data_IF_205350408944
#
_entry.id   IF_205350408944
#
_cell.length_a   1.000
_cell.length_b   1.000
_cell.length_c   1.000
_cell.angle_alpha   90.00
_cell.angle_beta   90.00
_cell.angle_gamma   90.00
#
_symmetry.space_group_name_H-M   'P 1'
#
loop_
_entity.id
_entity.type
_entity.pdbx_description
1 polymer ?
2 non-polymer ?
3 non-polymer ?
4 non-polymer ?
5 non-polymer ?
6 non-polymer ?
7 water ?
#
# COMPACT_ATOMS: atom_id res chain seq x y z
N UNK A 3 4.09 -4.58 31.03
CA UNK A 3 2.92 -4.04 30.34
C UNK A 3 3.28 -2.77 29.58
N UNK A 4 4.40 -2.16 29.95
CA UNK A 4 4.85 -0.87 29.43
C UNK A 4 6.27 -1.08 28.89
N UNK A 5 6.36 -1.65 27.70
CA UNK A 5 7.53 -2.38 27.21
C UNK A 5 8.57 -1.45 26.57
N UNK A 6 9.81 -1.93 26.54
CA UNK A 6 10.95 -1.18 26.01
C UNK A 6 11.46 -1.82 24.72
N UNK A 7 11.93 -0.98 23.81
CA UNK A 7 12.54 -1.44 22.56
C UNK A 7 13.90 -0.75 22.43
N UNK A 8 14.90 -1.52 22.02
CA UNK A 8 16.27 -1.05 21.96
C UNK A 8 16.77 -1.00 20.52
N UNK A 9 17.63 -0.03 20.25
CA UNK A 9 18.41 -0.01 19.03
C UNK A 9 19.81 -0.49 19.38
N UNK A 10 20.23 -1.60 18.76
CA UNK A 10 21.53 -2.20 19.06
C UNK A 10 22.66 -1.66 18.19
N UNK A 11 22.45 -0.52 17.54
CA UNK A 11 23.53 0.23 16.92
C UNK A 11 23.88 1.49 17.70
N UNK A 12 22.88 2.16 18.26
CA UNK A 12 23.05 3.40 19.00
C UNK A 12 22.77 3.28 20.49
N UNK A 13 22.31 2.13 20.96
CA UNK A 13 21.97 1.87 22.37
C UNK A 13 20.80 2.70 22.85
N UNK A 14 20.02 3.30 21.95
CA UNK A 14 18.86 4.09 22.35
C UNK A 14 17.73 3.15 22.75
N UNK A 15 17.09 3.44 23.88
CA UNK A 15 15.93 2.70 24.35
C UNK A 15 14.75 3.66 24.39
N UNK A 16 13.59 3.16 23.96
CA UNK A 16 12.35 3.92 23.99
C UNK A 16 11.26 3.03 24.58
N UNK A 17 10.30 3.66 25.26
CA UNK A 17 9.27 2.95 26.00
C UNK A 17 7.93 3.05 25.27
N UNK A 18 7.29 1.90 25.07
CA UNK A 18 6.04 1.82 24.34
C UNK A 18 4.88 1.66 25.32
N UNK A 19 3.98 2.65 25.34
CA UNK A 19 2.69 2.57 26.01
C UNK A 19 1.52 2.50 25.05
N UNK A 20 1.76 2.85 23.78
CA UNK A 20 0.70 2.89 22.79
C UNK A 20 0.05 1.53 22.60
N UNK A 21 0.82 0.45 22.74
CA UNK A 21 0.31 -0.90 22.53
C UNK A 21 -0.83 -1.24 23.46
N UNK A 22 -1.01 -0.46 24.54
CA UNK A 22 -2.12 -0.69 25.46
C UNK A 22 -3.45 -0.44 24.77
N UNK A 23 -3.52 0.61 23.95
CA UNK A 23 -4.72 0.92 23.17
C UNK A 23 -4.94 -0.07 22.04
N UNK A 24 -4.01 -1.01 21.82
CA UNK A 24 -4.17 -2.01 20.78
C UNK A 24 -5.39 -2.87 21.06
N UNK A 25 -6.07 -3.27 20.00
CA UNK A 25 -7.38 -3.88 20.12
C UNK A 25 -7.42 -5.24 19.43
N UNK A 26 -7.07 -5.28 18.14
CA UNK A 26 -7.14 -6.51 17.37
C UNK A 26 -6.05 -7.48 17.79
N UNK A 27 -6.16 -8.70 17.29
CA UNK A 27 -5.26 -9.78 17.62
C UNK A 27 -4.23 -9.98 16.51
N UNK A 28 -3.01 -10.37 16.91
CA UNK A 28 -1.86 -10.38 16.01
C UNK A 28 -1.65 -11.68 15.26
N UNK A 29 -2.13 -12.79 15.79
CA UNK A 29 -1.80 -14.10 15.30
C UNK A 29 -0.81 -14.84 16.17
N UNK A 30 -0.03 -14.12 16.95
CA UNK A 30 0.90 -14.74 17.89
C UNK A 30 0.18 -15.14 19.17
N UNK A 31 0.75 -16.12 19.86
CA UNK A 31 0.32 -16.50 21.20
C UNK A 31 1.53 -16.47 22.12
N UNK A 32 1.33 -16.80 23.39
CA UNK A 32 2.47 -16.92 24.29
C UNK A 32 3.44 -18.02 23.88
N UNK A 33 3.01 -18.95 23.03
CA UNK A 33 3.81 -20.12 22.69
C UNK A 33 4.13 -20.25 21.22
N UNK A 34 3.77 -19.26 20.39
CA UNK A 34 4.11 -19.32 18.97
C UNK A 34 4.05 -17.92 18.39
N UNK A 35 5.03 -17.61 17.55
CA UNK A 35 5.14 -16.29 16.94
C UNK A 35 4.94 -16.43 15.45
N UNK A 36 3.99 -15.65 14.90
CA UNK A 36 3.70 -15.68 13.48
C UNK A 36 4.20 -14.41 12.77
N UNK A 37 5.25 -13.80 13.31
CA UNK A 37 5.68 -12.53 12.73
C UNK A 37 6.14 -12.58 11.29
N UNK A 38 6.37 -13.78 10.72
CA UNK A 38 6.75 -13.91 9.31
C UNK A 38 5.64 -14.48 8.43
N UNK A 39 4.45 -14.70 8.98
CA UNK A 39 3.32 -15.16 8.17
C UNK A 39 2.71 -13.96 7.46
N UNK A 40 2.46 -14.10 6.14
CA UNK A 40 2.11 -12.93 5.33
C UNK A 40 0.68 -12.45 5.61
N UNK A 41 -0.30 -13.35 5.59
CA UNK A 41 -1.72 -12.99 5.79
C UNK A 41 -2.30 -13.83 6.91
N UNK A 42 -1.96 -13.53 8.16
CA UNK A 42 -2.49 -14.32 9.28
C UNK A 42 -3.96 -14.00 9.53
N UNK A 43 -4.66 -14.98 10.09
CA UNK A 43 -6.06 -14.84 10.49
C UNK A 43 -6.48 -16.00 11.39
N UNK A 52 -20.47 -9.77 7.55
CA UNK A 52 -21.18 -8.49 7.65
C UNK A 52 -21.33 -8.14 9.15
N UNK A 53 -21.59 -6.87 9.45
CA UNK A 53 -21.51 -6.34 10.82
C UNK A 53 -22.85 -5.80 11.28
N UNK A 54 -23.10 -5.92 12.60
CA UNK A 54 -24.37 -5.57 13.22
C UNK A 54 -24.24 -4.29 14.05
N UNK A 55 -25.39 -3.79 14.53
CA UNK A 55 -25.39 -2.52 15.24
C UNK A 55 -24.77 -2.65 16.63
N UNK A 56 -25.06 -3.76 17.33
CA UNK A 56 -24.52 -3.94 18.68
C UNK A 56 -23.00 -3.84 18.69
N UNK A 57 -22.36 -4.38 17.66
CA UNK A 57 -20.91 -4.25 17.52
C UNK A 57 -20.50 -2.85 17.08
N UNK A 58 -21.38 -2.09 16.45
CA UNK A 58 -20.97 -0.91 15.69
C UNK A 58 -20.82 0.35 16.53
N UNK A 59 -21.61 0.54 17.61
CA UNK A 59 -21.44 1.77 18.37
C UNK A 59 -20.17 1.80 19.23
N UNK A 60 -19.76 0.70 19.87
CA UNK A 60 -18.44 0.71 20.54
C UNK A 60 -17.32 1.20 19.64
N UNK A 61 -17.16 0.58 18.48
CA UNK A 61 -16.18 1.02 17.49
C UNK A 61 -16.39 2.48 17.10
N UNK A 62 -17.64 2.89 16.89
CA UNK A 62 -17.92 4.29 16.57
C UNK A 62 -17.49 5.19 17.71
N UNK A 63 -17.88 4.84 18.95
CA UNK A 63 -17.53 5.63 20.13
C UNK A 63 -16.03 5.70 20.33
N UNK A 64 -15.34 4.56 20.26
CA UNK A 64 -13.89 4.57 20.43
C UNK A 64 -13.23 5.50 19.41
N UNK A 65 -13.66 5.44 18.15
CA UNK A 65 -13.07 6.31 17.14
C UNK A 65 -13.37 7.78 17.42
N UNK A 66 -14.59 8.09 17.85
CA UNK A 66 -14.97 9.50 18.06
C UNK A 66 -14.26 10.09 19.26
N UNK A 67 -14.06 9.29 20.30
CA UNK A 67 -13.33 9.73 21.48
C UNK A 67 -11.88 10.09 21.16
N UNK A 68 -11.25 9.39 20.21
CA UNK A 68 -9.89 9.75 19.86
C UNK A 68 -9.86 10.90 18.87
N UNK A 69 -10.86 11.01 17.98
CA UNK A 69 -10.93 12.15 17.08
C UNK A 69 -11.08 13.45 17.85
N UNK A 70 -12.01 13.46 18.82
CA UNK A 70 -12.26 14.68 19.59
C UNK A 70 -11.13 14.95 20.57
N UNK A 71 -10.48 13.90 21.08
CA UNK A 71 -9.26 14.10 21.84
C UNK A 71 -8.16 14.69 20.97
N UNK A 72 -8.23 14.47 19.67
CA UNK A 72 -7.19 14.95 18.76
C UNK A 72 -7.30 16.46 18.53
N UNK A 73 -8.52 16.94 18.27
CA UNK A 73 -8.71 18.36 17.99
C UNK A 73 -8.85 19.12 19.30
N UNK A 74 -8.49 18.47 20.41
CA UNK A 74 -8.37 19.11 21.73
C UNK A 74 -9.72 19.62 22.24
N UNK A 75 -10.79 18.94 21.87
CA UNK A 75 -12.13 19.15 22.43
C UNK A 75 -12.71 17.84 22.94
N UNK A 76 -11.89 17.05 23.64
CA UNK A 76 -12.35 15.84 24.31
C UNK A 76 -13.37 16.21 25.36
N UNK A 77 -14.59 15.68 25.22
CA UNK A 77 -15.62 15.82 26.22
C UNK A 77 -16.46 17.07 26.13
N UNK A 78 -16.25 17.91 25.12
CA UNK A 78 -17.06 19.11 24.98
C UNK A 78 -18.50 18.69 24.64
N UNK A 79 -19.37 19.70 24.48
CA UNK A 79 -20.72 19.40 24.04
C UNK A 79 -20.73 18.89 22.61
N UNK A 80 -19.90 19.46 21.74
CA UNK A 80 -19.85 19.01 20.36
C UNK A 80 -19.49 17.53 20.27
N UNK A 81 -18.59 17.08 21.15
CA UNK A 81 -18.29 15.65 21.26
C UNK A 81 -19.51 14.87 21.73
N UNK A 82 -20.09 15.29 22.86
CA UNK A 82 -21.22 14.56 23.42
C UNK A 82 -22.39 14.47 22.45
N UNK A 83 -22.68 15.56 21.73
CA UNK A 83 -23.83 15.51 20.82
C UNK A 83 -23.55 14.69 19.58
N UNK A 84 -22.29 14.69 19.10
CA UNK A 84 -21.90 13.80 18.01
C UNK A 84 -22.02 12.34 18.42
N UNK A 85 -21.58 12.01 19.63
CA UNK A 85 -21.79 10.69 20.21
C UNK A 85 -23.27 10.30 20.14
N UNK A 86 -24.11 11.12 20.76
CA UNK A 86 -25.56 10.92 20.72
C UNK A 86 -26.05 10.80 19.29
N UNK A 87 -25.63 11.73 18.43
CA UNK A 87 -26.08 11.75 17.04
C UNK A 87 -25.80 10.42 16.34
N UNK A 88 -24.56 9.92 16.45
CA UNK A 88 -24.19 8.69 15.77
C UNK A 88 -24.92 7.49 16.36
N UNK A 89 -25.05 7.43 17.69
CA UNK A 89 -25.83 6.38 18.33
C UNK A 89 -27.25 6.35 17.74
N UNK A 90 -27.92 7.50 17.74
CA UNK A 90 -29.27 7.60 17.16
C UNK A 90 -29.29 7.17 15.70
N UNK A 91 -28.28 7.55 14.92
CA UNK A 91 -28.26 7.15 13.51
C UNK A 91 -27.97 5.66 13.35
N UNK A 92 -27.24 5.06 14.28
CA UNK A 92 -27.09 3.61 14.23
C UNK A 92 -28.34 2.92 14.76
N UNK A 93 -29.05 3.52 15.71
CA UNK A 93 -30.39 3.07 16.00
C UNK A 93 -31.27 3.15 14.76
N UNK A 94 -31.24 4.30 14.07
CA UNK A 94 -32.13 4.55 12.94
C UNK A 94 -31.78 3.66 11.74
N UNK A 95 -30.52 3.68 11.30
CA UNK A 95 -30.10 3.03 10.07
C UNK A 95 -29.35 1.70 10.27
N UNK A 96 -28.97 1.36 11.49
CA UNK A 96 -28.06 0.25 11.77
C UNK A 96 -26.71 0.45 11.07
N UNK A 97 -26.38 1.69 10.76
CA UNK A 97 -25.07 2.12 10.29
C UNK A 97 -24.99 3.62 10.50
N UNK A 98 -23.96 4.27 9.94
CA UNK A 98 -23.87 5.72 10.07
C UNK A 98 -22.92 6.27 9.01
N UNK A 99 -22.84 7.60 8.95
CA UNK A 99 -22.03 8.30 7.98
C UNK A 99 -21.01 9.19 8.68
N UNK A 100 -19.76 9.16 8.21
CA UNK A 100 -18.70 10.00 8.76
C UNK A 100 -18.82 11.44 8.29
N UNK A 101 -18.49 12.38 9.18
CA UNK A 101 -18.24 13.75 8.76
C UNK A 101 -16.99 13.78 7.87
N UNK A 102 -16.94 14.78 7.00
CA UNK A 102 -15.76 14.99 6.15
C UNK A 102 -14.49 15.08 6.97
N UNK A 103 -14.53 15.88 8.06
CA UNK A 103 -13.37 15.98 8.94
C UNK A 103 -13.00 14.63 9.55
N UNK A 104 -13.99 13.79 9.83
CA UNK A 104 -13.72 12.49 10.42
C UNK A 104 -13.11 11.53 9.40
N UNK A 105 -13.53 11.63 8.15
CA UNK A 105 -12.96 10.79 7.10
C UNK A 105 -11.47 11.08 6.91
N UNK A 106 -11.12 12.37 6.85
CA UNK A 106 -9.73 12.79 6.66
C UNK A 106 -8.87 12.36 7.85
N UNK A 107 -9.38 12.53 9.07
CA UNK A 107 -8.68 12.05 10.26
C UNK A 107 -8.50 10.55 10.20
N UNK A 108 -9.59 9.82 9.94
CA UNK A 108 -9.53 8.37 9.91
C UNK A 108 -8.57 7.84 8.86
N UNK A 109 -8.58 8.46 7.66
CA UNK A 109 -7.67 8.01 6.61
C UNK A 109 -6.22 8.29 6.96
N UNK A 110 -5.94 9.48 7.50
CA UNK A 110 -4.57 9.80 7.86
C UNK A 110 -4.05 8.87 8.96
N UNK A 111 -4.94 8.40 9.84
CA UNK A 111 -4.48 7.56 10.94
C UNK A 111 -4.43 6.08 10.57
N UNK A 112 -5.21 5.64 9.59
CA UNK A 112 -4.99 4.31 9.03
C UNK A 112 -3.58 4.18 8.45
N UNK A 113 -3.14 5.17 7.68
CA UNK A 113 -1.75 5.17 7.22
C UNK A 113 -0.77 5.20 8.40
N UNK A 114 -1.00 6.09 9.37
CA UNK A 114 -0.12 6.22 10.53
C UNK A 114 0.03 4.89 11.24
N UNK A 115 -1.05 4.12 11.30
CA UNK A 115 -1.07 2.86 12.01
C UNK A 115 -0.57 1.67 11.20
N UNK A 116 -0.20 1.88 9.94
CA UNK A 116 0.13 0.79 9.04
C UNK A 116 1.54 0.30 9.38
N UNK A 117 1.62 -0.76 10.18
CA UNK A 117 2.91 -1.18 10.74
C UNK A 117 3.88 -1.69 9.68
N UNK A 118 3.41 -2.03 8.49
CA UNK A 118 4.27 -2.54 7.44
C UNK A 118 4.82 -1.45 6.52
N UNK A 119 4.52 -0.17 6.81
CA UNK A 119 4.88 0.94 5.92
C UNK A 119 6.05 1.73 6.48
N UNK A 120 7.16 1.72 5.74
CA UNK A 120 8.38 2.43 6.13
C UNK A 120 8.29 3.93 5.81
N UNK A 121 7.28 4.34 5.07
CA UNK A 121 7.16 5.71 4.59
C UNK A 121 6.38 6.65 5.48
N UNK A 122 6.02 6.23 6.70
CA UNK A 122 4.97 6.91 7.45
C UNK A 122 5.38 8.26 8.04
N UNK A 123 6.65 8.67 7.91
CA UNK A 123 7.01 10.01 8.38
C UNK A 123 6.12 11.06 7.70
N UNK A 124 5.50 10.71 6.58
CA UNK A 124 4.68 11.64 5.81
C UNK A 124 3.20 11.53 6.14
N UNK A 125 2.83 10.80 7.21
CA UNK A 125 1.44 10.36 7.36
C UNK A 125 0.46 11.51 7.46
N UNK A 126 0.90 12.68 7.92
CA UNK A 126 -0.04 13.80 8.07
C UNK A 126 -0.24 14.58 6.77
N UNK A 127 0.60 14.35 5.75
CA UNK A 127 0.45 15.01 4.46
C UNK A 127 -0.15 14.01 3.47
N UNK A 128 -1.48 13.83 3.59
CA UNK A 128 -2.25 12.95 2.73
C UNK A 128 -3.44 13.74 2.19
N UNK A 129 -3.62 13.72 0.88
CA UNK A 129 -4.75 14.39 0.25
C UNK A 129 -5.89 13.38 0.16
N UNK A 130 -7.05 13.71 0.71
CA UNK A 130 -8.16 12.78 0.80
C UNK A 130 -9.24 13.24 -0.17
N UNK A 131 -9.65 12.34 -1.06
CA UNK A 131 -10.63 12.59 -2.11
C UNK A 131 -11.89 11.83 -1.74
N UNK A 132 -12.94 12.56 -1.41
CA UNK A 132 -14.17 11.95 -0.94
C UNK A 132 -14.99 11.55 -2.15
N UNK A 133 -15.11 10.24 -2.38
CA UNK A 133 -15.85 9.69 -3.50
C UNK A 133 -17.07 8.92 -3.03
N UNK A 134 -17.55 9.24 -1.84
CA UNK A 134 -18.72 8.55 -1.32
C UNK A 134 -20.02 8.92 -2.04
N UNK A 135 -20.02 9.87 -3.01
CA UNK A 135 -21.23 10.10 -3.81
C UNK A 135 -21.23 9.32 -5.11
N UNK A 136 -20.18 8.53 -5.35
CA UNK A 136 -20.04 7.77 -6.58
C UNK A 136 -21.09 6.67 -6.62
N UNK A 137 -21.67 6.43 -7.80
CA UNK A 137 -22.69 5.40 -7.96
C UNK A 137 -22.46 4.43 -9.11
N UNK A 138 -21.50 4.67 -9.99
CA UNK A 138 -21.31 3.84 -11.18
C UNK A 138 -19.82 3.61 -11.40
N UNK A 139 -19.53 2.62 -12.25
CA UNK A 139 -18.13 2.30 -12.53
C UNK A 139 -17.47 3.41 -13.34
N UNK A 140 -18.22 4.01 -14.27
CA UNK A 140 -17.73 5.18 -14.98
C UNK A 140 -17.38 6.29 -14.00
N UNK A 141 -18.24 6.51 -13.00
CA UNK A 141 -17.91 7.47 -11.95
C UNK A 141 -16.61 7.12 -11.27
N UNK A 142 -16.39 5.83 -10.96
CA UNK A 142 -15.14 5.41 -10.36
C UNK A 142 -13.95 5.66 -11.29
N UNK A 143 -14.10 5.30 -12.56
CA UNK A 143 -13.04 5.58 -13.51
C UNK A 143 -12.67 7.04 -13.48
N UNK A 144 -13.68 7.90 -13.49
CA UNK A 144 -13.44 9.34 -13.47
C UNK A 144 -12.76 9.78 -12.19
N UNK A 145 -13.25 9.32 -11.03
CA UNK A 145 -12.55 9.62 -9.78
C UNK A 145 -11.13 9.10 -9.77
N UNK A 146 -10.92 7.88 -10.28
CA UNK A 146 -9.56 7.32 -10.24
C UNK A 146 -8.62 8.13 -11.12
N UNK A 147 -9.04 8.46 -12.36
CA UNK A 147 -8.22 9.29 -13.23
C UNK A 147 -7.82 10.60 -12.55
N UNK A 148 -8.77 11.27 -11.88
CA UNK A 148 -8.43 12.50 -11.19
C UNK A 148 -7.41 12.25 -10.08
N UNK A 149 -7.55 11.14 -9.37
CA UNK A 149 -6.54 10.74 -8.39
C UNK A 149 -5.17 10.56 -9.03
N UNK A 150 -5.09 9.77 -10.12
CA UNK A 150 -3.80 9.52 -10.78
C UNK A 150 -3.16 10.83 -11.21
N UNK A 151 -3.94 11.73 -11.82
CA UNK A 151 -3.36 12.96 -12.32
C UNK A 151 -2.85 13.84 -11.17
N UNK A 152 -3.65 13.96 -10.11
CA UNK A 152 -3.22 14.73 -8.93
C UNK A 152 -1.97 14.13 -8.30
N UNK A 153 -2.00 12.82 -8.00
CA UNK A 153 -0.90 12.22 -7.25
C UNK A 153 0.39 12.24 -8.05
N UNK A 154 0.30 12.23 -9.37
CA UNK A 154 1.50 12.22 -10.20
C UNK A 154 2.14 13.61 -10.24
N UNK A 155 1.32 14.65 -10.45
CA UNK A 155 1.80 16.04 -10.37
C UNK A 155 3.08 16.24 -11.17
N UNK A 156 3.11 15.71 -12.39
CA UNK A 156 4.20 15.92 -13.33
C UNK A 156 5.51 15.31 -12.84
N UNK A 157 5.42 14.26 -12.03
CA UNK A 157 6.58 13.62 -11.46
C UNK A 157 6.92 14.07 -10.06
N UNK A 158 6.36 15.20 -9.62
CA UNK A 158 6.50 15.66 -8.24
C UNK A 158 5.38 15.05 -7.40
N UNK A 159 5.54 13.74 -7.19
CA UNK A 159 4.47 12.91 -6.65
C UNK A 159 3.97 13.44 -5.32
N UNK A 160 2.67 13.23 -5.10
CA UNK A 160 1.93 13.70 -3.95
C UNK A 160 1.06 12.55 -3.42
N UNK A 161 1.08 12.36 -2.11
CA UNK A 161 0.32 11.27 -1.50
C UNK A 161 -1.17 11.58 -1.54
N UNK A 162 -1.98 10.57 -1.85
CA UNK A 162 -3.41 10.74 -1.95
C UNK A 162 -4.14 9.42 -1.74
N UNK A 163 -5.41 9.52 -1.34
CA UNK A 163 -6.32 8.38 -1.22
C UNK A 163 -7.69 8.81 -1.71
N UNK A 164 -8.36 7.93 -2.44
CA UNK A 164 -9.73 8.16 -2.89
C UNK A 164 -10.61 7.10 -2.24
N UNK A 165 -11.73 7.53 -1.66
CA UNK A 165 -12.55 6.69 -0.80
C UNK A 165 -13.94 6.58 -1.39
N UNK A 166 -14.28 5.40 -1.86
CA UNK A 166 -15.59 5.11 -2.45
C UNK A 166 -16.57 4.73 -1.37
N UNK A 167 -17.88 4.61 -1.70
CA UNK A 167 -18.89 4.36 -0.67
C UNK A 167 -18.58 3.14 0.21
N UNK A 168 -19.00 3.22 1.46
CA UNK A 168 -18.73 2.15 2.41
C UNK A 168 -19.63 0.94 2.14
N UNK A 169 -19.16 -0.22 2.59
CA UNK A 169 -19.97 -1.43 2.50
C UNK A 169 -21.25 -1.25 3.30
N UNK A 170 -22.36 -1.76 2.73
CA UNK A 170 -23.66 -1.65 3.38
C UNK A 170 -24.09 -3.05 3.78
N UNK A 171 -24.92 -3.72 2.95
CA UNK A 171 -25.35 -5.07 3.25
C UNK A 171 -24.21 -6.07 3.10
N UNK A 172 -23.26 -5.79 2.21
CA UNK A 172 -22.17 -6.71 1.87
C UNK A 172 -22.26 -7.25 0.46
N UNK A 173 -23.46 -7.30 -0.12
CA UNK A 173 -23.62 -7.65 -1.53
C UNK A 173 -23.60 -6.43 -2.43
N UNK A 174 -23.52 -5.24 -1.86
CA UNK A 174 -23.31 -4.02 -2.60
C UNK A 174 -21.97 -3.46 -2.13
N UNK A 175 -20.91 -3.88 -2.83
CA UNK A 175 -19.55 -3.47 -2.53
C UNK A 175 -18.98 -2.72 -3.72
N UNK A 176 -18.29 -1.63 -3.43
CA UNK A 176 -17.42 -1.00 -4.41
C UNK A 176 -16.04 -1.65 -4.29
N UNK A 177 -15.49 -2.06 -5.43
CA UNK A 177 -14.20 -2.76 -5.45
C UNK A 177 -13.42 -2.37 -6.69
N UNK A 178 -12.16 -2.03 -6.50
CA UNK A 178 -11.20 -1.99 -7.60
C UNK A 178 -10.60 -3.38 -7.68
N UNK A 179 -10.83 -4.06 -8.82
CA UNK A 179 -10.41 -5.45 -8.93
C UNK A 179 -8.91 -5.60 -9.12
N UNK A 180 -8.24 -4.61 -9.71
CA UNK A 180 -6.79 -4.63 -9.80
C UNK A 180 -6.16 -4.51 -8.42
N UNK A 181 -4.95 -5.07 -8.28
CA UNK A 181 -4.23 -4.96 -7.01
C UNK A 181 -3.54 -3.62 -6.87
N UNK A 182 -3.16 -3.01 -7.99
CA UNK A 182 -2.69 -1.63 -8.04
C UNK A 182 -3.36 -0.95 -9.23
N UNK A 183 -3.53 0.36 -9.12
CA UNK A 183 -4.14 1.13 -10.20
C UNK A 183 -3.38 0.98 -11.51
N UNK A 184 -2.06 0.91 -11.43
CA UNK A 184 -1.18 0.84 -12.58
C UNK A 184 -0.25 -0.38 -12.41
N UNK A 185 -0.51 -1.42 -13.19
CA UNK A 185 0.32 -2.62 -13.20
C UNK A 185 0.52 -3.06 -14.64
N UNK A 186 1.65 -3.75 -14.88
CA UNK A 186 1.94 -4.30 -16.21
C UNK A 186 1.29 -5.67 -16.38
N UNK A 187 0.94 -5.99 -17.62
CA UNK A 187 0.21 -7.21 -17.92
C UNK A 187 1.11 -8.43 -17.79
N UNK A 188 0.49 -9.56 -17.50
CA UNK A 188 1.19 -10.83 -17.42
C UNK A 188 0.58 -11.88 -18.32
N UNK A 189 1.31 -12.26 -19.37
CA UNK A 189 0.86 -13.30 -20.30
C UNK A 189 1.81 -14.47 -20.23
N UNK A 190 1.27 -15.67 -20.13
CA UNK A 190 2.07 -16.86 -20.30
C UNK A 190 2.34 -17.07 -21.79
N UNK A 191 3.03 -18.16 -22.12
CA UNK A 191 3.47 -18.43 -23.49
C UNK A 191 3.09 -19.85 -23.88
N UNK A 192 3.14 -20.17 -25.18
CA UNK A 192 2.98 -21.57 -25.58
C UNK A 192 4.08 -22.46 -25.01
N UNK A 193 5.33 -21.99 -25.03
CA UNK A 193 6.44 -22.73 -24.44
C UNK A 193 6.46 -22.69 -22.94
N UNK A 194 5.37 -22.24 -22.30
CA UNK A 194 5.25 -22.26 -20.85
C UNK A 194 5.86 -21.07 -20.13
N UNK A 195 6.81 -20.38 -20.73
CA UNK A 195 7.43 -19.23 -20.07
C UNK A 195 6.43 -18.07 -20.01
N UNK A 196 6.91 -16.89 -19.63
CA UNK A 196 6.01 -15.78 -19.33
C UNK A 196 6.57 -14.47 -19.89
N UNK A 197 5.71 -13.70 -20.54
CA UNK A 197 6.00 -12.34 -20.95
C UNK A 197 5.32 -11.37 -20.01
N UNK A 198 5.99 -10.27 -19.72
CA UNK A 198 5.40 -9.22 -18.89
C UNK A 198 5.66 -9.45 -17.41
N UNK A 199 4.59 -9.55 -16.63
CA UNK A 199 4.69 -9.71 -15.18
C UNK A 199 3.96 -10.98 -14.74
N UNK A 200 4.66 -12.04 -14.35
CA UNK A 200 3.97 -13.29 -13.97
C UNK A 200 3.02 -13.12 -12.80
N UNK A 201 3.18 -12.09 -11.97
CA UNK A 201 2.26 -11.89 -10.83
C UNK A 201 0.83 -11.72 -11.29
N UNK A 202 0.61 -11.17 -12.48
CA UNK A 202 -0.69 -10.69 -12.90
C UNK A 202 -1.37 -11.60 -13.93
N UNK A 203 -0.86 -12.82 -14.11
CA UNK A 203 -1.34 -13.68 -15.19
C UNK A 203 -2.82 -14.00 -15.01
N UNK A 204 -3.24 -14.35 -13.79
CA UNK A 204 -4.65 -14.67 -13.57
C UNK A 204 -5.52 -13.43 -13.68
N UNK A 205 -5.00 -12.26 -13.32
CA UNK A 205 -5.77 -11.04 -13.46
C UNK A 205 -5.84 -10.62 -14.93
N UNK A 206 -4.70 -10.64 -15.63
CA UNK A 206 -4.68 -10.35 -17.06
C UNK A 206 -5.68 -11.24 -17.82
N UNK A 207 -5.78 -12.50 -17.42
CA UNK A 207 -6.73 -13.41 -18.05
C UNK A 207 -8.16 -12.97 -17.81
N UNK A 208 -8.47 -12.51 -16.60
CA UNK A 208 -9.81 -12.03 -16.28
C UNK A 208 -10.16 -10.84 -17.15
N UNK A 209 -9.22 -9.90 -17.32
CA UNK A 209 -9.44 -8.76 -18.21
C UNK A 209 -9.77 -9.21 -19.63
N UNK A 210 -9.06 -10.23 -20.14
CA UNK A 210 -9.38 -10.71 -21.48
C UNK A 210 -10.73 -11.43 -21.48
N UNK A 211 -11.05 -12.13 -20.39
CA UNK A 211 -12.36 -12.77 -20.26
C UNK A 211 -13.49 -11.76 -20.36
N UNK A 212 -13.29 -10.56 -19.82
CA UNK A 212 -14.26 -9.48 -19.95
C UNK A 212 -14.04 -8.65 -21.19
N UNK A 213 -13.24 -9.13 -22.13
CA UNK A 213 -13.11 -8.52 -23.43
C UNK A 213 -11.93 -7.58 -23.63
N UNK A 214 -10.93 -7.62 -22.76
CA UNK A 214 -9.73 -6.82 -23.00
C UNK A 214 -8.98 -7.39 -24.20
N UNK A 215 -8.62 -6.51 -25.13
CA UNK A 215 -7.80 -6.89 -26.27
C UNK A 215 -6.36 -6.52 -25.93
N UNK A 216 -5.51 -7.53 -25.85
CA UNK A 216 -4.21 -7.38 -25.23
C UNK A 216 -3.14 -7.11 -26.28
N UNK A 217 -2.31 -6.07 -26.09
CA UNK A 217 -1.15 -5.87 -26.95
C UNK A 217 0.02 -6.80 -26.65
N UNK A 218 -0.28 -8.02 -26.19
CA UNK A 218 0.67 -9.05 -25.75
C UNK A 218 2.14 -8.67 -25.87
N UNK A 219 2.56 -7.66 -25.11
CA UNK A 219 3.96 -7.31 -24.96
C UNK A 219 4.43 -7.45 -23.53
N UNK A 220 5.48 -6.72 -23.15
CA UNK A 220 6.00 -6.74 -21.78
C UNK A 220 5.29 -5.73 -20.89
N UNK A 221 5.59 -4.45 -21.09
CA UNK A 221 5.16 -3.37 -20.20
C UNK A 221 3.84 -2.76 -20.70
N UNK A 222 2.82 -3.61 -20.77
CA UNK A 222 1.48 -3.21 -21.20
C UNK A 222 0.66 -2.88 -19.96
N UNK A 223 0.37 -1.59 -19.75
CA UNK A 223 -0.46 -1.18 -18.62
C UNK A 223 -1.80 -1.88 -18.72
N UNK A 224 -2.27 -2.43 -17.60
CA UNK A 224 -3.54 -3.15 -17.55
C UNK A 224 -4.72 -2.18 -17.43
N UNK A 225 -5.90 -2.58 -17.89
CA UNK A 225 -7.08 -1.72 -17.71
C UNK A 225 -7.65 -1.84 -16.31
N UNK A 226 -8.39 -0.82 -15.91
CA UNK A 226 -9.07 -0.86 -14.63
C UNK A 226 -10.27 -1.78 -14.70
N UNK A 227 -10.50 -2.55 -13.64
CA UNK A 227 -11.69 -3.40 -13.54
C UNK A 227 -12.47 -2.93 -12.32
N UNK A 228 -13.47 -2.07 -12.55
CA UNK A 228 -14.16 -1.40 -11.46
C UNK A 228 -15.55 -1.98 -11.28
N UNK A 229 -15.88 -2.27 -10.02
CA UNK A 229 -17.17 -2.81 -9.58
C UNK A 229 -17.83 -1.78 -8.67
N UNK A 230 -19.06 -1.39 -9.00
CA UNK A 230 -19.78 -0.37 -8.26
C UNK A 230 -21.06 -0.97 -7.69
N UNK A 231 -21.29 -0.73 -6.40
CA UNK A 231 -22.56 -1.11 -5.75
C UNK A 231 -22.86 -2.58 -5.95
N UNK A 232 -21.82 -3.41 -5.84
CA UNK A 232 -21.97 -4.85 -6.01
C UNK A 232 -22.27 -5.31 -7.42
N UNK A 233 -22.17 -4.45 -8.42
CA UNK A 233 -22.47 -4.83 -9.80
C UNK A 233 -21.26 -5.45 -10.49
N UNK A 234 -21.52 -6.27 -11.49
CA UNK A 234 -20.45 -6.91 -12.24
C UNK A 234 -19.51 -5.83 -12.81
N UNK A 235 -18.20 -6.03 -12.74
CA UNK A 235 -17.26 -4.94 -13.05
C UNK A 235 -17.11 -4.72 -14.55
N UNK A 236 -16.48 -3.59 -14.88
CA UNK A 236 -16.37 -3.09 -16.24
C UNK A 236 -14.96 -2.58 -16.49
N UNK A 237 -14.51 -2.71 -17.73
CA UNK A 237 -13.14 -2.36 -18.09
C UNK A 237 -13.06 -0.91 -18.55
N UNK A 238 -12.01 -0.21 -18.12
CA UNK A 238 -11.70 1.14 -18.57
C UNK A 238 -10.19 1.29 -18.69
N UNK A 239 -9.75 1.98 -19.75
CA UNK A 239 -8.33 2.21 -20.00
C UNK A 239 -7.94 3.62 -19.57
N UNK A 240 -6.98 3.71 -18.67
CA UNK A 240 -6.44 4.98 -18.19
C UNK A 240 -5.82 5.72 -19.37
N UNK A 241 -6.19 6.98 -19.64
CA UNK A 241 -5.52 7.75 -20.69
C UNK A 241 -4.02 7.63 -20.57
N UNK A 242 -3.36 7.05 -21.58
CA UNK A 242 -1.91 6.85 -21.46
C UNK A 242 -1.14 8.12 -21.15
N UNK A 243 -1.63 9.30 -21.56
CA UNK A 243 -0.94 10.52 -21.15
C UNK A 243 -0.92 10.69 -19.63
N UNK A 244 -1.77 9.95 -18.89
CA UNK A 244 -1.83 10.04 -17.44
C UNK A 244 -0.95 9.03 -16.72
N UNK A 245 -0.40 8.05 -17.44
CA UNK A 245 0.44 7.01 -16.84
C UNK A 245 1.89 7.42 -17.08
N UNK A 246 2.52 7.98 -16.06
CA UNK A 246 3.89 8.46 -16.19
C UNK A 246 4.84 7.29 -16.00
N UNK A 247 5.81 7.19 -16.89
CA UNK A 247 6.77 6.10 -16.84
C UNK A 247 8.19 6.63 -16.93
N UNK A 248 9.11 5.89 -16.31
CA UNK A 248 10.52 6.25 -16.22
C UNK A 248 11.30 5.19 -17.00
N UNK A 249 12.03 5.56 -18.06
CA UNK A 249 12.93 4.60 -18.71
C UNK A 249 14.19 4.44 -17.87
N UNK A 250 14.62 3.20 -17.67
CA UNK A 250 15.67 2.86 -16.72
C UNK A 250 17.01 2.78 -17.45
N UNK A 251 17.96 3.62 -17.05
CA UNK A 251 19.30 3.62 -17.62
C UNK A 251 20.33 3.62 -16.51
N UNK A 252 21.50 3.12 -16.83
CA UNK A 252 22.56 3.13 -15.84
C UNK A 252 23.47 4.33 -16.04
N UNK A 253 23.98 4.93 -14.97
CA UNK A 253 24.86 6.09 -15.11
C UNK A 253 26.28 5.76 -15.54
N UNK A 254 26.62 4.46 -15.68
CA UNK A 254 27.88 4.00 -16.26
C UNK A 254 27.68 3.07 -17.45
N UNK A 255 26.79 2.10 -17.34
CA UNK A 255 26.70 0.98 -18.29
C UNK A 255 25.75 1.36 -19.42
N UNK A 256 26.30 1.61 -20.62
CA UNK A 256 25.46 2.06 -21.73
C UNK A 256 24.64 0.92 -22.32
N UNK A 257 25.09 -0.33 -22.17
CA UNK A 257 24.27 -1.46 -22.59
C UNK A 257 22.99 -1.59 -21.78
N UNK A 258 22.85 -0.80 -20.71
CA UNK A 258 21.66 -0.90 -19.85
C UNK A 258 20.39 -0.55 -20.62
N UNK A 259 20.46 0.44 -21.51
CA UNK A 259 19.28 0.83 -22.28
C UNK A 259 18.79 -0.33 -23.14
N UNK A 260 19.72 -1.06 -23.77
CA UNK A 260 19.34 -2.18 -24.63
C UNK A 260 18.52 -3.21 -23.87
N UNK A 261 18.59 -3.22 -22.54
CA UNK A 261 17.69 -4.06 -21.75
C UNK A 261 16.24 -3.63 -21.92
N UNK A 262 16.02 -2.36 -22.26
CA UNK A 262 14.70 -1.85 -22.57
C UNK A 262 13.72 -1.97 -21.43
N UNK A 263 14.12 -1.55 -20.24
CA UNK A 263 13.27 -1.62 -19.06
C UNK A 263 12.76 -0.24 -18.69
N UNK A 264 11.53 -0.21 -18.18
CA UNK A 264 10.91 0.98 -17.63
C UNK A 264 10.00 0.55 -16.49
N UNK A 265 9.60 1.52 -15.67
CA UNK A 265 8.63 1.24 -14.64
C UNK A 265 7.68 2.43 -14.58
N UNK A 266 6.55 2.23 -13.93
CA UNK A 266 5.60 3.32 -13.74
C UNK A 266 5.96 4.08 -12.46
N UNK A 267 5.69 5.39 -12.46
CA UNK A 267 6.15 6.18 -11.34
C UNK A 267 5.24 6.17 -10.14
N UNK A 268 3.98 5.74 -10.30
CA UNK A 268 2.99 5.89 -9.25
C UNK A 268 2.66 4.54 -8.63
N UNK A 269 3.09 4.26 -7.39
CA UNK A 269 2.64 3.08 -6.63
C UNK A 269 1.31 3.37 -5.95
N UNK A 270 0.30 2.59 -6.27
CA UNK A 270 -1.05 2.96 -5.84
C UNK A 270 -1.80 1.66 -5.55
N UNK A 271 -1.86 1.30 -4.28
CA UNK A 271 -2.45 0.03 -3.85
C UNK A 271 -3.96 0.18 -3.84
N UNK A 272 -4.65 -0.74 -4.49
CA UNK A 272 -6.08 -0.58 -4.71
C UNK A 272 -6.89 -1.75 -4.17
N UNK A 273 -6.26 -2.75 -3.54
CA UNK A 273 -6.98 -3.96 -3.18
C UNK A 273 -7.25 -4.08 -1.69
N UNK A 274 -6.89 -3.09 -0.88
CA UNK A 274 -7.06 -3.25 0.56
C UNK A 274 -8.38 -2.62 1.00
N UNK A 275 -8.68 -2.75 2.29
CA UNK A 275 -9.92 -2.29 2.91
C UNK A 275 -9.55 -1.28 4.00
N UNK A 276 -10.22 -0.13 3.98
CA UNK A 276 -10.02 0.94 4.94
C UNK A 276 -11.10 0.85 6.02
N UNK A 277 -10.67 0.64 7.28
CA UNK A 277 -11.60 0.57 8.40
C UNK A 277 -11.53 1.83 9.25
N UNK A 278 -12.68 2.46 9.51
CA UNK A 278 -12.76 3.69 10.28
C UNK A 278 -14.01 3.65 11.13
N UNK A 279 -13.83 3.75 12.46
CA UNK A 279 -14.98 3.76 13.35
C UNK A 279 -15.92 2.58 13.17
N UNK A 280 -15.42 1.44 12.67
CA UNK A 280 -16.27 0.29 12.41
C UNK A 280 -16.86 0.24 11.02
N UNK A 281 -16.74 1.31 10.23
CA UNK A 281 -17.21 1.31 8.87
C UNK A 281 -16.12 0.79 7.95
N UNK A 282 -16.53 0.13 6.87
CA UNK A 282 -15.62 -0.62 6.00
C UNK A 282 -15.70 -0.06 4.58
N UNK A 283 -14.59 0.50 4.10
CA UNK A 283 -14.47 1.07 2.76
C UNK A 283 -13.67 0.09 1.90
N UNK A 284 -14.40 -0.74 1.14
CA UNK A 284 -13.84 -1.82 0.34
C UNK A 284 -13.09 -1.34 -0.90
N UNK A 285 -13.26 -0.09 -1.30
CA UNK A 285 -12.49 0.48 -2.38
C UNK A 285 -11.92 1.79 -1.88
N UNK A 286 -10.60 1.85 -1.78
CA UNK A 286 -9.93 3.01 -1.20
C UNK A 286 -8.52 3.15 -1.77
N UNK A 287 -8.36 3.23 -3.10
CA UNK A 287 -7.01 3.25 -3.68
C UNK A 287 -6.18 4.39 -3.09
N UNK A 288 -4.93 4.08 -2.75
CA UNK A 288 -4.03 5.04 -2.10
C UNK A 288 -2.63 4.95 -2.69
N UNK A 289 -1.97 6.11 -2.81
CA UNK A 289 -0.72 6.16 -3.53
C UNK A 289 0.30 7.03 -2.79
N UNK A 290 1.57 6.69 -2.98
CA UNK A 290 2.64 7.55 -2.51
C UNK A 290 3.72 7.71 -3.56
N UNK A 291 4.96 7.43 -3.19
CA UNK A 291 6.05 7.32 -4.15
C UNK A 291 6.89 6.10 -3.81
N UNK A 292 7.63 5.62 -4.80
CA UNK A 292 8.38 4.37 -4.66
C UNK A 292 9.63 4.55 -3.82
N UNK A 293 9.92 3.55 -3.01
CA UNK A 293 11.27 3.28 -2.56
C UNK A 293 11.93 2.40 -3.61
N UNK A 294 13.18 2.73 -3.99
CA UNK A 294 13.80 2.08 -5.13
C UNK A 294 13.75 0.56 -5.10
N UNK A 295 14.00 -0.03 -3.93
CA UNK A 295 14.11 -1.48 -3.83
C UNK A 295 12.83 -2.21 -4.21
N UNK A 296 11.67 -1.58 -4.03
CA UNK A 296 10.44 -2.23 -4.49
C UNK A 296 10.53 -2.57 -5.96
N UNK A 297 11.04 -1.65 -6.77
CA UNK A 297 11.27 -1.91 -8.19
C UNK A 297 12.53 -2.75 -8.40
N UNK A 298 13.68 -2.21 -8.00
CA UNK A 298 14.95 -2.81 -8.37
C UNK A 298 15.24 -4.18 -7.75
N UNK A 299 14.65 -4.46 -6.59
CA UNK A 299 14.92 -5.75 -5.94
C UNK A 299 13.77 -6.72 -6.18
N UNK A 300 12.58 -6.39 -5.67
CA UNK A 300 11.43 -7.29 -5.73
C UNK A 300 10.86 -7.40 -7.14
N UNK A 301 10.49 -6.25 -7.75
CA UNK A 301 9.83 -6.32 -9.05
C UNK A 301 10.75 -6.94 -10.09
N UNK A 302 12.02 -6.53 -10.12
CA UNK A 302 12.92 -6.96 -11.17
C UNK A 302 13.60 -8.31 -10.92
N UNK A 303 13.80 -8.71 -9.66
CA UNK A 303 14.71 -9.81 -9.36
C UNK A 303 14.10 -10.96 -8.54
N UNK A 304 12.91 -10.77 -7.96
CA UNK A 304 12.12 -11.91 -7.51
C UNK A 304 12.10 -12.97 -8.59
N UNK A 305 12.31 -14.22 -8.19
CA UNK A 305 12.37 -15.31 -9.17
C UNK A 305 11.04 -15.47 -9.89
N UNK A 306 9.93 -15.21 -9.20
CA UNK A 306 8.61 -15.36 -9.77
C UNK A 306 8.04 -14.03 -10.28
N UNK A 307 8.91 -13.04 -10.53
CA UNK A 307 8.49 -11.77 -11.11
C UNK A 307 9.24 -11.61 -12.42
N UNK A 308 9.91 -10.46 -12.65
CA UNK A 308 10.59 -10.26 -13.93
C UNK A 308 11.86 -11.11 -14.04
N UNK A 309 12.57 -11.31 -12.92
CA UNK A 309 13.62 -12.31 -12.83
C UNK A 309 14.74 -12.05 -13.83
N UNK A 310 15.32 -10.85 -13.72
CA UNK A 310 16.25 -10.35 -14.72
C UNK A 310 17.71 -10.44 -14.27
N UNK A 311 17.98 -10.95 -13.06
CA UNK A 311 19.36 -11.15 -12.60
C UNK A 311 20.20 -11.90 -13.62
N UNK A 312 19.58 -12.82 -14.37
CA UNK A 312 20.25 -13.52 -15.45
C UNK A 312 20.97 -12.56 -16.40
N UNK A 313 20.21 -11.69 -17.07
CA UNK A 313 20.76 -10.89 -18.16
C UNK A 313 21.61 -9.72 -17.68
N UNK A 314 21.44 -9.27 -16.44
CA UNK A 314 22.33 -8.24 -15.94
C UNK A 314 23.67 -8.83 -15.56
N UNK A 315 23.68 -10.06 -15.05
CA UNK A 315 24.95 -10.74 -14.82
C UNK A 315 25.63 -11.00 -16.15
N UNK A 316 24.86 -11.39 -17.17
CA UNK A 316 25.46 -11.76 -18.45
C UNK A 316 26.15 -10.55 -19.07
N UNK A 317 25.41 -9.46 -19.25
CA UNK A 317 25.99 -8.27 -19.85
C UNK A 317 26.97 -7.54 -18.93
N UNK A 318 27.18 -8.00 -17.70
CA UNK A 318 28.26 -7.48 -16.86
C UNK A 318 29.53 -8.32 -16.95
N UNK A 319 29.46 -9.49 -17.58
CA UNK A 319 30.54 -10.47 -17.61
C UNK A 319 30.89 -10.88 -16.20
N UNK A 320 30.17 -11.85 -15.65
CA UNK A 320 30.34 -12.27 -14.27
C UNK A 320 30.54 -13.78 -14.19
N UNK A 321 31.17 -14.22 -13.09
CA UNK A 321 31.34 -15.64 -12.82
C UNK A 321 30.00 -16.27 -12.46
N UNK A 322 29.22 -16.70 -13.45
CA UNK A 322 27.88 -17.22 -13.22
C UNK A 322 27.82 -18.71 -12.90
N UNK A 323 28.94 -19.44 -12.98
CA UNK A 323 28.88 -20.86 -12.66
C UNK A 323 28.94 -21.13 -11.16
N UNK A 324 29.57 -20.24 -10.40
CA UNK A 324 29.77 -20.43 -8.97
C UNK A 324 28.72 -19.65 -8.20
N UNK A 325 27.96 -20.35 -7.35
CA UNK A 325 27.04 -19.68 -6.45
C UNK A 325 27.76 -18.67 -5.56
N UNK A 326 28.96 -19.00 -5.11
CA UNK A 326 29.70 -18.18 -4.16
C UNK A 326 30.46 -17.03 -4.80
N UNK A 327 30.34 -16.83 -6.12
CA UNK A 327 30.93 -15.63 -6.70
C UNK A 327 30.14 -14.36 -6.37
N UNK A 328 28.99 -14.48 -5.69
CA UNK A 328 28.05 -13.37 -5.41
C UNK A 328 27.71 -12.56 -6.66
N UNK A 329 27.66 -13.22 -7.82
CA UNK A 329 27.26 -12.51 -9.04
C UNK A 329 25.83 -11.99 -8.95
N UNK A 330 24.95 -12.72 -8.25
CA UNK A 330 23.59 -12.23 -8.07
C UNK A 330 23.57 -10.94 -7.26
N UNK A 331 24.30 -10.93 -6.15
CA UNK A 331 24.40 -9.73 -5.31
C UNK A 331 24.92 -8.54 -6.11
N UNK A 332 25.99 -8.74 -6.88
CA UNK A 332 26.67 -7.64 -7.54
C UNK A 332 25.81 -7.03 -8.65
N UNK A 333 25.09 -7.89 -9.39
CA UNK A 333 24.13 -7.39 -10.37
C UNK A 333 22.96 -6.69 -9.69
N UNK A 334 22.63 -7.11 -8.47
CA UNK A 334 21.47 -6.53 -7.78
C UNK A 334 21.74 -5.08 -7.40
N UNK A 335 22.97 -4.76 -6.99
CA UNK A 335 23.30 -3.38 -6.64
C UNK A 335 23.23 -2.48 -7.87
N UNK A 336 23.82 -2.90 -9.00
CA UNK A 336 23.81 -2.07 -10.21
C UNK A 336 22.39 -1.78 -10.68
N UNK A 337 21.49 -2.75 -10.55
CA UNK A 337 20.10 -2.54 -10.98
C UNK A 337 19.46 -1.44 -10.15
N UNK A 338 19.74 -1.41 -8.85
CA UNK A 338 19.12 -0.41 -7.98
C UNK A 338 19.78 0.96 -8.08
N UNK A 339 21.08 1.04 -8.40
CA UNK A 339 21.69 2.32 -8.71
C UNK A 339 21.03 2.93 -9.94
N UNK A 340 20.66 2.08 -10.91
CA UNK A 340 20.07 2.55 -12.15
C UNK A 340 18.62 2.99 -11.98
N UNK A 341 17.83 2.21 -11.23
CA UNK A 341 16.45 2.60 -10.97
C UNK A 341 16.42 3.98 -10.34
N UNK A 342 17.19 4.16 -9.27
CA UNK A 342 17.31 5.47 -8.63
C UNK A 342 17.75 6.53 -9.62
N UNK A 343 18.90 6.32 -10.27
CA UNK A 343 19.45 7.31 -11.20
C UNK A 343 18.43 7.75 -12.24
N UNK A 344 17.63 6.81 -12.76
CA UNK A 344 16.74 7.15 -13.85
C UNK A 344 15.57 7.99 -13.37
N UNK A 345 14.98 7.62 -12.22
CA UNK A 345 13.90 8.41 -11.63
C UNK A 345 14.37 9.83 -11.31
N UNK A 346 15.56 9.96 -10.70
CA UNK A 346 16.05 11.27 -10.26
C UNK A 346 16.29 12.20 -11.44
N UNK A 347 16.98 11.71 -12.47
CA UNK A 347 17.28 12.55 -13.63
C UNK A 347 16.01 12.98 -14.37
N UNK A 348 14.87 12.36 -14.09
CA UNK A 348 13.59 12.73 -14.69
C UNK A 348 12.72 13.55 -13.75
N UNK A 349 13.25 13.96 -12.59
CA UNK A 349 12.51 14.71 -11.57
C UNK A 349 11.26 13.96 -11.12
N UNK A 350 11.30 12.63 -11.13
CA UNK A 350 10.21 11.80 -10.62
C UNK A 350 10.58 11.33 -9.21
N UNK A 351 9.69 11.58 -8.26
CA UNK A 351 10.00 11.35 -6.86
C UNK A 351 10.27 9.88 -6.58
N UNK A 352 11.40 9.62 -5.92
CA UNK A 352 11.78 8.29 -5.46
C UNK A 352 12.68 8.47 -4.24
N UNK A 353 12.68 7.47 -3.37
CA UNK A 353 13.52 7.50 -2.17
C UNK A 353 14.36 6.22 -2.13
N UNK A 354 15.62 6.36 -1.71
CA UNK A 354 16.49 5.20 -1.63
C UNK A 354 16.28 4.55 -0.26
N UNK A 355 16.64 3.26 -0.18
CA UNK A 355 16.36 2.54 1.06
C UNK A 355 17.17 3.05 2.25
N UNK A 356 18.24 3.81 2.03
CA UNK A 356 18.98 4.39 3.16
C UNK A 356 18.25 5.62 3.70
N UNK A 357 17.85 6.52 2.80
CA UNK A 357 17.12 7.71 3.24
C UNK A 357 15.78 7.33 3.85
N UNK A 358 15.07 6.37 3.26
CA UNK A 358 13.75 6.04 3.75
C UNK A 358 13.81 5.37 5.12
N UNK A 359 14.83 4.52 5.33
CA UNK A 359 14.93 3.87 6.63
C UNK A 359 15.45 4.83 7.69
N UNK A 360 16.31 5.78 7.32
CA UNK A 360 16.69 6.81 8.29
C UNK A 360 15.48 7.63 8.72
N UNK A 361 14.62 8.00 7.76
CA UNK A 361 13.45 8.80 8.10
C UNK A 361 12.50 8.05 9.01
N UNK A 362 12.38 6.73 8.83
CA UNK A 362 11.51 5.94 9.68
C UNK A 362 12.06 5.81 11.10
N UNK A 363 13.38 5.74 11.27
CA UNK A 363 13.95 5.83 12.61
C UNK A 363 13.58 7.17 13.23
N UNK A 364 13.77 8.25 12.49
CA UNK A 364 13.41 9.58 12.99
C UNK A 364 11.92 9.67 13.28
N UNK A 365 11.09 9.11 12.39
CA UNK A 365 9.64 9.05 12.62
C UNK A 365 9.32 8.26 13.88
N UNK A 366 9.96 7.11 14.04
CA UNK A 366 9.73 6.32 15.24
C UNK A 366 9.98 7.15 16.49
N UNK A 367 11.07 7.91 16.50
CA UNK A 367 11.41 8.76 17.64
C UNK A 367 10.26 9.71 17.97
N UNK A 368 9.72 10.39 16.96
CA UNK A 368 8.63 11.31 17.19
C UNK A 368 7.40 10.58 17.75
N UNK A 369 7.14 9.38 17.24
CA UNK A 369 5.95 8.64 17.68
C UNK A 369 6.06 8.22 19.14
N UNK A 370 7.23 7.74 19.57
CA UNK A 370 7.37 7.41 20.99
C UNK A 370 7.30 8.67 21.85
N UNK A 371 7.81 9.79 21.35
CA UNK A 371 7.78 11.04 22.09
C UNK A 371 6.35 11.53 22.27
N UNK A 372 5.69 11.91 21.18
CA UNK A 372 4.38 12.55 21.29
C UNK A 372 3.20 11.59 21.15
N UNK A 373 3.43 10.28 20.99
CA UNK A 373 2.34 9.31 20.93
C UNK A 373 2.52 8.11 21.84
N UNK A 374 3.72 7.86 22.35
CA UNK A 374 3.96 6.73 23.22
C UNK A 374 4.26 5.43 22.52
N UNK A 375 4.57 5.47 21.24
CA UNK A 375 4.84 4.23 20.53
C UNK A 375 4.61 4.38 19.04
N UNK A 376 5.03 3.34 18.32
CA UNK A 376 4.87 3.22 16.88
C UNK A 376 4.83 1.74 16.52
N UNK A 377 3.67 1.21 16.14
CA UNK A 377 3.63 -0.18 15.68
C UNK A 377 4.43 -0.35 14.40
N UNK A 378 5.31 -1.36 14.39
CA UNK A 378 6.20 -1.56 13.26
C UNK A 378 6.49 -3.05 13.06
N UNK A 379 6.47 -3.47 11.79
CA UNK A 379 6.64 -4.87 11.42
C UNK A 379 8.04 -4.97 10.83
N UNK A 380 8.96 -5.49 11.63
CA UNK A 380 10.36 -5.56 11.24
C UNK A 380 10.54 -6.33 9.93
N UNK A 381 9.84 -7.46 9.81
CA UNK A 381 9.93 -8.33 8.64
C UNK A 381 9.66 -7.55 7.37
N UNK A 382 8.81 -6.50 7.44
CA UNK A 382 8.49 -5.69 6.28
C UNK A 382 9.22 -4.36 6.23
N UNK A 383 9.59 -3.80 7.39
CA UNK A 383 10.31 -2.51 7.41
C UNK A 383 11.71 -2.65 6.84
N UNK A 384 12.43 -3.73 7.18
CA UNK A 384 13.81 -3.90 6.71
C UNK A 384 13.81 -4.09 5.19
N UNK A 385 14.57 -3.28 4.44
CA UNK A 385 14.65 -3.43 2.99
C UNK A 385 15.14 -4.80 2.55
N UNK A 386 14.85 -5.20 1.30
CA UNK A 386 15.15 -6.57 0.85
C UNK A 386 16.50 -6.70 0.21
N UNK A 387 17.38 -5.73 0.44
CA UNK A 387 18.81 -5.87 0.16
C UNK A 387 19.56 -5.07 1.21
N UNK A 388 20.84 -5.39 1.43
CA UNK A 388 21.71 -4.58 2.29
C UNK A 388 21.10 -4.31 3.67
N UNK A 389 20.30 -5.25 4.19
CA UNK A 389 19.50 -4.97 5.36
C UNK A 389 20.26 -4.37 6.54
N UNK A 390 21.41 -4.96 6.90
CA UNK A 390 22.06 -4.56 8.14
C UNK A 390 22.90 -3.28 8.02
N UNK A 391 23.07 -2.72 6.82
CA UNK A 391 23.74 -1.43 6.70
C UNK A 391 22.76 -0.29 6.67
N UNK A 392 21.46 -0.57 6.88
CA UNK A 392 20.42 0.41 7.15
C UNK A 392 20.03 0.37 8.62
N UNK A 393 19.70 1.52 9.22
CA UNK A 393 19.51 1.56 10.68
C UNK A 393 18.28 0.82 11.18
N UNK A 394 17.33 0.42 10.32
CA UNK A 394 16.17 -0.29 10.84
C UNK A 394 16.49 -1.75 11.15
N UNK A 395 17.55 -2.34 10.58
CA UNK A 395 17.93 -3.71 10.95
C UNK A 395 18.21 -3.80 12.44
N UNK A 396 18.84 -2.78 13.00
CA UNK A 396 19.35 -2.82 14.35
C UNK A 396 18.36 -2.25 15.36
N UNK A 397 17.14 -1.99 14.91
CA UNK A 397 16.10 -1.35 15.71
C UNK A 397 15.05 -2.38 16.08
N UNK A 398 14.94 -2.69 17.36
CA UNK A 398 13.83 -3.52 17.82
C UNK A 398 12.53 -2.79 17.58
N UNK A 399 11.48 -3.52 17.20
CA UNK A 399 10.17 -2.94 16.92
C UNK A 399 9.07 -3.81 17.51
N UNK A 400 8.04 -3.18 18.07
CA UNK A 400 6.85 -3.89 18.51
C UNK A 400 5.75 -3.75 17.47
N UNK A 401 5.10 -4.87 17.14
CA UNK A 401 4.00 -4.90 16.22
C UNK A 401 2.70 -5.13 16.99
N UNK A 402 1.71 -4.30 16.72
CA UNK A 402 0.39 -4.41 17.31
C UNK A 402 -0.58 -3.65 16.41
N UNK A 403 -1.86 -3.97 16.54
CA UNK A 403 -2.86 -3.53 15.58
C UNK A 403 -3.67 -2.38 16.18
N UNK A 404 -3.49 -1.20 15.63
CA UNK A 404 -4.30 -0.06 16.01
C UNK A 404 -5.31 0.26 14.93
N UNK A 405 -6.40 0.90 15.33
CA UNK A 405 -7.38 1.33 14.35
C UNK A 405 -7.55 2.86 14.43
N UNK A 406 -7.94 3.54 13.33
CA UNK A 406 -8.20 3.14 11.94
C UNK A 406 -7.07 2.34 11.30
N UNK A 407 -7.39 1.48 10.33
CA UNK A 407 -6.39 0.60 9.76
C UNK A 407 -6.71 0.27 8.30
N UNK A 408 -5.67 -0.13 7.58
CA UNK A 408 -5.80 -0.78 6.28
C UNK A 408 -5.67 -2.28 6.46
N UNK A 409 -6.64 -3.02 5.94
CA UNK A 409 -6.68 -4.47 6.09
C UNK A 409 -6.67 -5.14 4.74
N UNK A 410 -6.21 -6.39 4.72
CA UNK A 410 -6.35 -7.20 3.53
C UNK A 410 -7.78 -7.70 3.41
N UNK A 411 -8.14 -8.08 2.19
CA UNK A 411 -9.48 -8.55 1.91
C UNK A 411 -9.37 -9.55 0.76
N UNK A 412 -10.32 -10.47 0.65
CA UNK A 412 -10.23 -11.49 -0.41
C UNK A 412 -10.25 -10.84 -1.79
N UNK A 413 -9.63 -11.52 -2.74
CA UNK A 413 -9.72 -11.10 -4.13
C UNK A 413 -11.18 -11.18 -4.58
N UNK A 414 -11.71 -10.14 -5.22
CA UNK A 414 -13.17 -10.08 -5.46
C UNK A 414 -13.71 -11.17 -6.36
N UNK A 415 -12.90 -11.68 -7.30
CA UNK A 415 -13.40 -12.73 -8.19
C UNK A 415 -13.54 -14.08 -7.48
N UNK A 416 -13.29 -14.15 -6.17
CA UNK A 416 -13.63 -15.31 -5.37
C UNK A 416 -14.83 -15.08 -4.46
N UNK A 417 -15.19 -13.82 -4.19
CA UNK A 417 -16.32 -13.44 -3.36
C UNK A 417 -17.59 -13.24 -4.16
N UNK A 418 -17.45 -12.70 -5.37
CA UNK A 418 -18.55 -12.07 -6.09
C UNK A 418 -19.63 -13.09 -6.47
N UNK A 419 -20.85 -12.87 -5.98
CA UNK A 419 -22.00 -13.62 -6.47
C UNK A 419 -22.31 -13.09 -7.86
N UNK A 420 -21.44 -13.42 -8.82
CA UNK A 420 -21.54 -12.98 -10.21
C UNK A 420 -22.86 -13.43 -10.82
N UNK A 421 -23.41 -12.60 -11.71
CA UNK A 421 -24.65 -12.92 -12.41
C UNK A 421 -24.43 -13.04 -13.92
N UNK A 422 -23.29 -13.62 -14.31
CA UNK A 422 -23.09 -14.03 -15.70
C UNK A 422 -22.66 -15.50 -15.76
X LIG B 1 3.62 -0.65 2.23
X LIG B 1 6.75 2.96 1.42
X LIG B 1 2.95 6.02 1.25
X LIG B 1 0.25 2.64 3.43
X LIG B 1 4.76 0.04 1.88
X LIG B 1 6.01 -0.55 1.45
X LIG B 1 6.88 0.43 1.21
X LIG B 1 6.22 1.68 1.51
X LIG B 1 8.32 0.22 0.72
X LIG B 1 6.27 -2.08 1.25
X LIG B 1 5.49 -2.48 0.00
X LIG B 1 5.82 -3.90 -0.37
X LIG B 1 6.93 -4.35 0.01
X LIG B 1 5.02 -4.58 -1.07
X LIG B 1 5.99 4.10 1.25
X LIG B 1 6.47 5.40 0.80
X LIG B 1 5.44 6.24 0.77
X LIG B 1 4.24 5.52 1.17
X LIG B 1 7.92 5.78 0.45
X LIG B 1 5.58 7.71 0.35
X LIG B 1 4.69 8.64 0.68
X LIG B 1 1.87 5.36 1.77
X LIG B 1 0.50 5.85 1.81
X LIG B 1 -0.26 4.91 2.40
X LIG B 1 0.61 3.80 2.77
X LIG B 1 0.13 7.23 1.22
X LIG B 1 -1.77 4.89 2.73
X LIG B 1 -2.53 5.98 2.72
X LIG B 1 0.89 1.44 3.24
X LIG B 1 0.35 0.12 3.51
X LIG B 1 1.29 -0.77 3.16
X LIG B 1 2.44 -0.06 2.68
X LIG B 1 -1.05 -0.19 4.10
X LIG B 1 1.18 -2.30 3.29
X LIG B 1 0.65 -2.82 1.95
X LIG B 1 0.79 -4.31 1.89
X LIG B 1 0.61 -4.98 2.95
X LIG B 1 1.09 -4.84 0.79
X LIG B 1 4.93 1.41 1.92
X LIG B 1 4.60 4.20 1.47
X LIG B 1 1.89 4.11 2.35
X LIG B 1 2.18 1.29 2.74
X LIG B 1 3.53 2.77 2.50
X LIG C 1 8.59 -7.32 3.21
X LIG C 1 8.08 -6.49 2.26
X LIG C 1 8.27 -5.15 2.39
X LIG C 1 7.39 -6.99 1.21
X LIG C 1 7.19 -8.31 1.08
X LIG C 1 6.54 -8.76 0.10
X LIG C 1 7.68 -9.17 2.05
X LIG C 1 8.40 -8.66 3.12
X LIG C 1 7.50 -10.50 1.96
X LIG C 1 8.93 -9.48 4.08
X LIG C 1 7.54 -11.25 3.21
X LIG C 1 8.80 -10.92 4.00
X LIG C 1 7.37 -12.76 3.00
X LIG C 1 8.21 -13.21 1.94
X LIG C 1 7.70 -13.51 4.28
X LIG C 1 7.60 -15.03 4.15
X LIG C 1 6.82 -13.06 5.31
X LIG D 1 10.10 9.11 2.69
X LIG D 1 10.31 9.31 1.48
X LIG D 1 11.01 8.77 3.48
X LIG D 1 8.70 9.21 3.22
X LIG E 1 5.27 -12.72 17.30
X LIG F 1 4.94 2.59 -1.87
X LIG F 1 3.89 3.45 -1.54
X LIG F 1 2.60 2.93 -1.52
X LIG F 1 2.38 1.59 -1.81
X LIG F 1 3.46 0.76 -2.09
X LIG F 1 1.42 3.79 -1.18
X LIG F 1 3.21 -0.46 -2.45
X LIG F 1 3.04 -1.59 -2.70
X LIG F 1 2.75 -2.99 -3.07
X LIG F 1 2.23 -5.19 -2.30
X LIG F 1 4.70 1.29 -2.16
X LIG F 1 6.21 3.07 -1.89
X LIG F 1 2.28 -3.76 -1.92
#
# INVERSE_FOLDING_TARGET
CPRFLKVKNWETDVVLTDTLHLKSTLETGCTEHICMGSIMLPSQHTRKPEDVATKDQLFPLAKEFLDQYYSSIKRFGSKAHMDRLEEVNKEIESTSTYQLKDTELIYGAKHAWRNASRCVGRIQWSKLQVFDARDCTTAHGMFNYICNHVKYATNKGNLRSAITIFPQRTDGKHDFRVWNSQLIRYAGYKQPDGSTLGDPANVQFTEICIQQGWKAPRGRFDVLPLLLQANGNDPELFQIPPELVLEVPIRHPKFDWFKDLGLKWYGLPAVSNMLLEIGGLEFSACPFSGWYMGTEIGVRDYCDNSRYNILEEVAKKMDLDMRKTSSLWKDQALVEINIAVLYSFQSDKVTIVDHHSATESFIKHMENEYRCRGGCPADWVWIVPPMSGSITPVFHQEMLNYRLTPSFEYQPDPWNTHVWKL
HEM CHA CHB CHC CHD C1A C2A C3A C4A CMA CAA CBA CGA O1A O2A C1B C2B C3B C4B CMB CAB CBB C1C C2C C3C C4C CMC CAC CBC C1D C2D C3D C4D CMD CAD CBD CGD O1D O2D NA NB NC ND FE
H4B N1 C2 N2 N3 C4 O4 C4A C8A N5 N8 C6 C7 C9 O9 C10 C11 O10
ACT C O OXT CH3
ZN ZN
K9C C02 C03 C04 C05 C06 C07 C08 C09 C10 C12 N01 N02 N11
#
